data_IF_440895480013
#
_entry.id   IF_440895480013
#
_cell.length_a   1.000
_cell.length_b   1.000
_cell.length_c   1.000
_cell.angle_alpha   90.00
_cell.angle_beta   90.00
_cell.angle_gamma   90.00
#
_symmetry.space_group_name_H-M   'P 1'
#
loop_
_entity.id
_entity.type
_entity.pdbx_description
1 polymer ?
#
# COMPACT_ATOMS: atom_id res chain seq x y z
N UNK A 1 3.69 -17.73 -3.85
CA UNK A 1 4.24 -17.78 -2.84
C UNK A 1 5.74 -17.06 -2.76
N UNK A 2 6.77 -16.42 -2.00
CA UNK A 2 8.25 -16.36 -2.37
C UNK A 2 9.19 -16.81 -1.46
N UNK A 3 10.18 -16.56 -2.26
CA UNK A 3 11.26 -18.15 -2.45
C UNK A 3 12.57 -16.83 -1.80
N UNK A 4 13.46 -17.57 -0.81
CA UNK A 4 14.98 -16.59 -0.97
C UNK A 4 15.11 -16.36 -2.64
N UNK A 5 15.88 -15.28 -2.59
CA UNK A 5 16.33 -14.96 -4.01
C UNK A 5 15.42 -14.55 -4.81
N UNK A 6 13.74 -14.34 -4.90
CA UNK A 6 12.85 -13.39 -5.67
C UNK A 6 13.16 -12.16 -5.20
N UNK A 7 13.17 -11.30 -6.58
CA UNK A 7 13.38 -9.81 -6.85
C UNK A 7 11.47 -9.81 -6.31
N UNK A 8 11.40 -8.91 -5.67
CA UNK A 8 9.64 -8.06 -5.12
C UNK A 8 9.77 -6.71 -6.29
N UNK A 9 8.61 -6.84 -6.94
CA UNK A 9 8.31 -5.27 -7.49
C UNK A 9 7.32 -4.95 -6.63
N UNK A 10 6.99 -4.28 -5.49
CA UNK A 10 6.00 -3.48 -4.70
C UNK A 10 5.20 -2.20 -5.29
N UNK A 11 3.92 -2.86 -5.81
CA UNK A 11 3.05 -1.65 -5.97
C UNK A 11 2.03 -0.60 -5.13
N UNK A 12 1.65 0.68 -4.90
CA UNK A 12 0.65 0.92 -4.14
C UNK A 12 -0.23 2.10 -4.92
N UNK A 13 -1.41 2.01 -4.71
CA UNK A 13 -2.25 2.66 -5.15
C UNK A 13 -3.55 3.30 -3.86
N UNK A 14 -3.63 4.49 -4.45
CA UNK A 14 -4.34 5.19 -3.18
C UNK A 14 -6.31 4.83 -3.68
N UNK A 15 -6.65 4.03 -2.50
CA UNK A 15 -7.80 3.11 -3.46
C UNK A 15 -8.78 4.06 -2.64
N UNK A 16 -8.43 5.09 -1.20
CA UNK A 16 -9.71 5.37 -0.73
C UNK A 16 -8.53 6.98 0.27
N UNK A 17 -9.39 7.82 0.24
CA UNK A 17 -9.14 9.51 1.12
C UNK A 17 -10.29 9.23 1.99
N UNK A 18 -10.56 9.70 3.42
CA UNK A 18 -11.29 9.91 4.21
C UNK A 18 -10.50 10.78 5.75
N UNK A 19 -10.92 12.22 5.18
CA UNK A 19 -10.97 13.14 5.90
C UNK A 19 -11.08 13.06 7.51
N UNK A 20 -10.46 13.43 8.34
CA UNK A 20 -10.36 13.93 10.07
C UNK A 20 -9.98 14.77 9.71
N UNK A 21 -10.34 15.67 11.94
CA UNK A 21 -10.20 17.16 11.76
C UNK A 21 -8.58 17.49 11.65
N UNK A 22 -7.65 16.54 12.30
CA UNK A 22 -6.63 16.96 12.68
C UNK A 22 -5.53 15.90 12.04
N UNK A 23 -6.30 14.69 11.65
CA UNK A 23 -5.40 13.70 11.34
C UNK A 23 -6.21 13.27 9.46
N UNK A 24 -6.24 12.42 8.57
CA UNK A 24 -6.71 11.62 7.75
C UNK A 24 -6.68 10.27 7.64
N UNK A 25 -7.21 9.52 6.82
CA UNK A 25 -7.16 8.00 6.35
C UNK A 25 -6.86 7.75 5.45
N UNK A 26 -5.70 7.48 4.87
CA UNK A 26 -5.55 6.97 3.75
C UNK A 26 -5.09 5.14 3.63
N UNK A 27 -6.39 4.74 2.86
CA UNK A 27 -6.20 3.55 2.42
C UNK A 27 -5.30 3.15 1.38
N UNK A 28 -4.56 2.17 1.33
CA UNK A 28 -3.55 2.06 0.12
C UNK A 28 -3.92 0.39 -0.55
N UNK A 29 -4.12 0.01 -1.44
CA UNK A 29 -4.07 -1.27 -2.40
C UNK A 29 -2.83 -1.68 -2.41
N UNK A 30 -2.08 -2.21 -1.35
CA UNK A 30 -1.05 -2.99 -1.87
C UNK A 30 -0.76 -4.22 -2.99
N UNK A 31 0.10 -4.14 -4.09
CA UNK A 31 0.32 -5.55 -5.17
C UNK A 31 1.46 -5.14 -4.85
N UNK A 32 2.37 -6.98 -4.70
CA UNK A 32 3.66 -7.31 -5.40
C UNK A 32 3.60 -8.21 -5.79
N UNK A 33 4.52 -8.44 -7.17
CA UNK A 33 4.67 -9.25 -7.83
C UNK A 33 6.81 -9.56 -7.92
N UNK A 34 6.40 -10.54 -8.05
CA UNK A 34 7.80 -11.17 -8.42
C UNK A 34 8.55 -10.90 -9.87
N UNK A 35 9.65 -11.43 -9.75
CA UNK A 35 10.50 -11.42 -11.46
C UNK A 35 9.84 -12.75 -12.64
N UNK A 36 9.05 -13.38 -12.10
CA UNK A 36 8.08 -14.12 -13.14
C UNK A 36 6.29 -13.25 -13.39
N UNK A 37 6.60 -12.40 -12.99
CA UNK A 37 5.44 -11.05 -12.83
C UNK A 37 4.21 -12.03 -11.92
N UNK A 38 4.45 -12.88 -11.38
CA UNK A 38 3.20 -13.31 -10.19
C UNK A 38 3.25 -12.83 -9.14
N UNK A 39 1.58 -12.36 -9.18
CA UNK A 39 1.17 -11.69 -7.79
C UNK A 39 1.04 -12.55 -6.92
N UNK A 40 1.98 -12.69 -5.82
CA UNK A 40 2.56 -13.15 -4.32
C UNK A 40 2.01 -12.72 -3.45
N UNK A 41 1.82 -11.23 -3.46
CA UNK A 41 1.04 -10.46 -2.42
C UNK A 41 -0.09 -9.39 -3.06
N UNK A 42 -1.02 -9.67 -1.98
CA UNK A 42 -2.32 -8.54 -2.57
C UNK A 42 -3.02 -8.26 -1.31
N UNK A 43 -3.43 -6.82 -1.08
CA UNK A 43 -4.38 -6.25 0.62
C UNK A 43 -4.07 -5.04 0.64
N UNK A 44 -5.13 -4.65 1.28
CA UNK A 44 -5.16 -3.38 2.19
C UNK A 44 -4.67 -2.73 3.23
N UNK A 45 -3.56 -1.85 3.10
CA UNK A 45 -3.30 -1.09 4.36
C UNK A 45 -3.62 0.41 4.47
N UNK A 46 -4.37 0.69 5.71
CA UNK A 46 -4.77 1.76 6.17
C UNK A 46 -3.87 2.30 7.13
N UNK A 47 -3.89 3.49 6.57
CA UNK A 47 -3.09 4.93 7.66
C UNK A 47 -3.43 5.66 8.11
N UNK A 48 -3.23 6.40 9.10
CA UNK A 48 -3.11 8.06 9.51
C UNK A 48 -2.38 8.39 9.24
N UNK A 49 -2.77 9.67 8.66
CA UNK A 49 -1.75 10.79 8.22
C UNK A 49 -2.14 11.64 9.06
N UNK A 50 -1.55 12.59 9.00
CA UNK A 50 -1.26 13.82 10.03
C UNK A 50 -1.70 14.73 8.99
N UNK A 51 -2.65 15.67 8.83
CA UNK A 51 -3.03 17.05 7.99
C UNK A 51 -1.52 18.15 7.88
N UNK A 52 -1.74 18.21 6.97
CA UNK A 52 -0.84 19.79 7.10
C UNK A 52 -1.39 20.51 8.00
N UNK A 53 -0.76 21.64 8.48
CA UNK A 53 -0.94 22.74 9.04
C UNK A 53 -1.48 23.72 8.20
N UNK A 54 -2.26 24.55 8.31
CA UNK A 54 -2.95 26.01 8.02
C UNK A 54 -2.04 27.04 8.23
#
# INVERSE_FOLDING_TARGET
>A
PVYAEDTLYPALEIAELSAGRTTGVVTLRSTVFNQRRELVLEGMQRFLVRRRPA
#
